data_IF_033631066044
#
_entry.id   IF_033631066044
#
_cell.length_a   1.000
_cell.length_b   1.000
_cell.length_c   1.000
_cell.angle_alpha   90.00
_cell.angle_beta   90.00
_cell.angle_gamma   90.00
#
_symmetry.space_group_name_H-M   'P 1'
#
loop_
_entity.id
_entity.type
_entity.pdbx_description
1 polymer ?
#
# COMPACT_ATOMS: atom_id res chain seq x y z
N UNK A 1 -33.56 -19.03 63.83
CA UNK A 1 -32.96 -18.08 63.17
C UNK A 1 -32.65 -18.87 62.06
N UNK A 2 -32.75 -18.57 60.24
CA UNK A 2 -32.40 -18.69 59.22
C UNK A 2 -31.53 -17.96 59.04
N UNK A 3 -30.04 -18.49 58.77
CA UNK A 3 -29.12 -17.66 58.19
C UNK A 3 -28.51 -17.95 56.83
N UNK A 4 -29.64 -16.93 56.25
CA UNK A 4 -29.19 -16.85 54.57
C UNK A 4 -28.50 -16.74 54.00
N UNK A 5 -27.26 -17.89 53.58
CA UNK A 5 -26.06 -17.02 52.76
C UNK A 5 -26.65 -16.79 51.66
N UNK A 6 -26.08 -15.61 51.52
CA UNK A 6 -26.08 -14.94 50.63
C UNK A 6 -24.75 -15.21 49.45
N UNK A 7 -24.47 -15.89 48.62
CA UNK A 7 -23.32 -16.43 47.69
C UNK A 7 -22.98 -14.87 47.01
N UNK A 8 -21.78 -14.80 46.83
CA UNK A 8 -21.33 -14.02 45.77
C UNK A 8 -21.44 -14.07 44.26
N UNK A 9 -22.13 -13.46 44.00
CA UNK A 9 -22.16 -13.92 42.27
C UNK A 9 -21.37 -13.33 41.68
N UNK A 10 -20.16 -12.94 41.86
CA UNK A 10 -18.73 -12.19 41.74
C UNK A 10 -17.85 -13.13 40.57
N UNK A 11 -17.70 -14.16 40.74
CA UNK A 11 -16.46 -14.78 39.81
C UNK A 11 -16.98 -15.21 38.41
N UNK A 12 -17.86 -15.21 38.25
CA UNK A 12 -18.57 -16.01 36.62
C UNK A 12 -18.75 -14.05 35.70
N UNK A 13 -19.33 -12.82 36.17
CA UNK A 13 -19.09 -12.30 35.46
C UNK A 13 -17.73 -11.11 35.15
N UNK A 14 -16.64 -11.66 36.33
CA UNK A 14 -15.23 -11.47 36.19
C UNK A 14 -14.51 -12.25 35.03
N UNK A 15 -14.75 -13.28 34.94
CA UNK A 15 -14.42 -14.43 33.64
C UNK A 15 -15.15 -14.00 32.88
N UNK A 16 -16.28 -13.83 32.31
CA UNK A 16 -16.74 -13.19 31.31
C UNK A 16 -16.26 -11.68 30.74
N UNK A 17 -15.63 -11.10 31.58
CA UNK A 17 -15.37 -9.66 31.69
C UNK A 17 -13.82 -9.81 30.72
N UNK A 18 -12.62 -10.52 31.25
CA UNK A 18 -11.32 -10.92 30.99
C UNK A 18 -11.72 -11.64 29.58
N UNK A 19 -12.22 -12.67 29.56
CA UNK A 19 -12.71 -13.31 28.43
C UNK A 19 -12.86 -12.81 27.07
N UNK A 20 -13.84 -11.77 26.82
CA UNK A 20 -14.12 -10.45 25.95
C UNK A 20 -12.66 -9.38 26.03
N UNK A 21 -12.45 -9.46 26.82
CA UNK A 21 -11.15 -8.39 26.95
C UNK A 21 -9.84 -8.62 26.06
N UNK A 22 -9.90 -10.07 25.98
CA UNK A 22 -8.53 -11.30 25.88
C UNK A 22 -9.21 -11.50 24.07
N UNK A 23 -10.65 -11.63 23.99
CA UNK A 23 -10.51 -11.33 22.24
C UNK A 23 -10.45 -10.41 21.49
N UNK A 24 -11.01 -9.56 21.94
CA UNK A 24 -10.69 -7.82 21.42
C UNK A 24 -9.12 -7.67 20.95
N UNK A 25 -8.50 -8.36 21.71
CA UNK A 25 -7.19 -7.63 21.72
C UNK A 25 -6.44 -8.48 20.89
N UNK A 26 -6.90 -10.03 20.63
CA UNK A 26 -6.43 -10.50 19.71
C UNK A 26 -7.05 -10.72 18.07
N UNK A 27 -8.35 -10.30 17.94
CA UNK A 27 -8.68 -9.65 17.30
C UNK A 27 -8.20 -8.38 16.33
N UNK A 28 -8.10 -7.27 17.46
CA UNK A 28 -6.73 -5.82 17.01
C UNK A 28 -5.51 -6.26 16.81
N UNK A 29 -4.80 -7.26 17.05
CA UNK A 29 -3.49 -7.34 17.04
C UNK A 29 -3.79 -8.60 15.76
N UNK A 30 -4.51 -9.39 15.05
CA UNK A 30 -4.61 -9.88 13.74
C UNK A 30 -5.03 -8.77 13.06
N UNK A 31 -5.62 -7.54 13.27
CA UNK A 31 -6.22 -6.87 12.56
C UNK A 31 -4.79 -5.89 11.79
N UNK A 32 -4.09 -5.62 13.23
CA UNK A 32 -2.62 -4.44 12.60
C UNK A 32 -2.07 -5.68 11.94
N UNK A 33 -1.24 -6.37 12.19
CA UNK A 33 -0.85 -7.83 11.02
C UNK A 33 -0.99 -7.46 9.80
N UNK A 34 -2.54 -7.57 9.69
CA UNK A 34 -3.31 -7.70 8.24
C UNK A 34 -2.52 -6.23 7.65
N UNK A 35 -2.89 -5.51 8.49
CA UNK A 35 -2.32 -3.81 7.67
C UNK A 35 -0.89 -3.64 7.43
N UNK A 36 -0.14 -4.25 7.97
CA UNK A 36 1.23 -3.97 8.01
C UNK A 36 1.79 -4.95 6.99
N UNK A 37 1.08 -6.08 6.67
CA UNK A 37 1.42 -7.45 5.40
C UNK A 37 0.78 -6.41 4.54
N UNK A 38 -0.51 -5.59 4.24
CA UNK A 38 -1.12 -5.22 3.24
C UNK A 38 0.10 -3.88 2.54
N UNK A 39 0.59 -3.14 3.90
CA UNK A 39 1.63 -2.12 3.72
C UNK A 39 3.15 -2.80 2.68
N UNK A 40 3.29 -3.46 3.27
CA UNK A 40 4.73 -4.66 2.87
C UNK A 40 3.73 -5.00 1.32
N UNK A 41 2.99 -5.59 0.90
CA UNK A 41 3.02 -5.85 -0.28
C UNK A 41 2.67 -4.71 -1.30
N UNK A 42 2.09 -3.71 -1.05
CA UNK A 42 2.35 -2.36 -1.98
C UNK A 42 3.70 -1.94 -2.14
N UNK A 43 4.73 -1.58 -1.24
CA UNK A 43 6.16 -1.36 -1.07
C UNK A 43 6.41 -2.46 -2.13
N UNK A 44 6.71 -3.56 -2.41
CA UNK A 44 7.22 -4.75 -3.33
C UNK A 44 6.57 -4.27 -4.26
N UNK A 45 5.24 -4.15 -4.33
CA UNK A 45 4.80 -4.06 -6.04
C UNK A 45 5.19 -2.35 -6.76
N UNK A 46 5.24 -1.54 -5.84
CA UNK A 46 5.65 -0.38 -6.46
C UNK A 46 7.32 -0.60 -6.36
N UNK A 47 7.97 -1.33 -5.77
CA UNK A 47 9.93 -1.61 -5.98
C UNK A 47 9.31 -2.15 -7.25
N UNK A 48 8.52 -3.29 -7.68
CA UNK A 48 8.43 -4.32 -9.14
C UNK A 48 8.56 -2.97 -10.04
N UNK A 49 7.51 -2.31 -9.89
CA UNK A 49 7.04 -1.02 -10.97
C UNK A 49 8.26 0.23 -11.63
N UNK A 50 9.07 -0.17 -10.36
CA UNK A 50 10.65 1.19 -10.28
C UNK A 50 11.48 0.49 -11.18
N UNK A 51 11.41 -1.08 -10.76
CA UNK A 51 12.54 -1.45 -11.58
C UNK A 51 11.90 -1.52 -12.84
N UNK A 52 10.65 -2.33 -13.51
CA UNK A 52 10.16 -1.83 -15.06
C UNK A 52 10.41 -0.49 -15.48
N UNK A 53 10.24 0.52 -15.14
CA UNK A 53 10.67 1.42 -15.08
C UNK A 53 11.95 2.08 -15.54
N UNK A 54 13.47 1.55 -14.57
CA UNK A 54 14.61 1.65 -15.38
C UNK A 54 14.61 0.72 -16.35
N UNK A 55 14.24 -0.21 -16.79
CA UNK A 55 14.06 -1.26 -18.00
C UNK A 55 13.77 -0.35 -18.83
N UNK A 56 12.40 0.35 -19.07
CA UNK A 56 11.78 0.91 -20.28
C UNK A 56 12.33 2.14 -20.56
N UNK A 57 12.94 2.58 -19.71
CA UNK A 57 14.13 3.73 -19.38
C UNK A 57 15.03 3.77 -20.82
N UNK A 58 15.88 2.80 -19.96
CA UNK A 58 17.33 2.06 -20.82
C UNK A 58 16.60 1.44 -22.58
N UNK A 59 15.90 0.64 -22.82
CA UNK A 59 14.84 0.64 -23.84
C UNK A 59 14.83 1.78 -24.64
N UNK A 60 14.29 2.66 -23.89
CA UNK A 60 13.87 4.13 -24.64
C UNK A 60 15.27 4.84 -24.84
N UNK A 61 16.49 4.52 -24.06
CA UNK A 61 17.71 5.67 -24.85
C UNK A 61 18.36 4.21 -25.79
N UNK A 62 18.05 3.77 -26.16
CA UNK A 62 18.84 2.78 -26.99
C UNK A 62 18.33 3.17 -28.61
N UNK A 63 16.46 3.31 -28.15
CA UNK A 63 15.35 3.76 -29.34
C UNK A 63 16.55 5.03 -29.49
N UNK A 64 16.35 5.91 -28.70
CA UNK A 64 17.26 7.32 -29.08
C UNK A 64 18.44 7.44 -29.83
N UNK A 65 19.11 6.70 -29.42
CA UNK A 65 20.55 6.97 -30.48
C UNK A 65 20.35 6.26 -31.28
N UNK A 66 19.69 5.14 -31.79
CA UNK A 66 19.47 4.72 -32.86
C UNK A 66 18.35 5.16 -34.26
N UNK A 67 17.65 6.13 -33.61
CA UNK A 67 17.00 6.69 -34.85
C UNK A 67 17.18 8.65 -34.92
N UNK A 68 17.24 8.43 -36.17
CA UNK A 68 16.94 10.06 -36.05
C UNK A 68 16.08 10.77 -36.81
N UNK A 69 14.99 10.11 -37.01
CA UNK A 69 13.50 10.54 -37.40
C UNK A 69 12.87 11.51 -36.19
N UNK A 70 12.30 12.38 -36.74
CA UNK A 70 11.37 13.22 -36.26
C UNK A 70 10.41 13.14 -35.46
N UNK A 71 9.86 12.30 -35.96
CA UNK A 71 8.48 11.70 -35.26
C UNK A 71 9.11 10.67 -33.84
N UNK A 72 10.20 9.80 -34.30
CA UNK A 72 10.42 8.49 -33.30
C UNK A 72 11.09 10.04 -32.27
N UNK A 73 11.85 10.50 -32.65
CA UNK A 73 12.31 11.20 -31.24
C UNK A 73 11.49 11.78 -30.68
N UNK A 74 10.35 12.62 -30.92
CA UNK A 74 9.09 13.17 -30.75
C UNK A 74 8.16 11.98 -29.38
N UNK A 75 7.99 10.79 -30.18
CA UNK A 75 7.64 10.13 -29.17
C UNK A 75 8.96 9.24 -27.98
N UNK A 76 10.13 9.22 -27.64
CA UNK A 76 11.17 9.37 -27.52
C UNK A 76 10.39 10.27 -25.75
N UNK A 77 10.98 11.35 -26.15
CA UNK A 77 10.52 12.58 -25.58
C UNK A 77 9.12 12.12 -24.67
N UNK A 78 8.40 12.25 -24.90
CA UNK A 78 6.70 11.78 -24.62
C UNK A 78 6.66 10.67 -23.60
N UNK A 79 7.73 9.76 -23.82
CA UNK A 79 7.50 8.58 -23.49
C UNK A 79 9.21 9.27 -21.67
N UNK A 80 9.62 9.64 -22.22
CA UNK A 80 10.74 10.26 -21.72
C UNK A 80 9.27 10.99 -19.98
N UNK A 81 9.15 12.08 -20.69
CA UNK A 81 7.82 12.79 -19.42
C UNK A 81 6.87 11.69 -18.81
N UNK A 82 6.51 10.59 -19.27
CA UNK A 82 5.70 9.65 -18.96
C UNK A 82 6.44 8.83 -17.68
N UNK A 83 7.69 8.84 -18.03
CA UNK A 83 8.69 7.69 -17.17
C UNK A 83 8.68 8.63 -15.92
N UNK A 84 9.02 9.82 -15.58
CA UNK A 84 9.59 11.06 -14.90
C UNK A 84 7.73 11.65 -14.15
N UNK A 85 6.75 10.88 -14.65
CA UNK A 85 5.81 11.26 -14.22
C UNK A 85 5.40 9.88 -12.87
N UNK A 86 6.16 8.65 -13.71
CA UNK A 86 5.38 7.36 -12.90
C UNK A 86 6.43 7.86 -12.19
N UNK A 87 6.98 7.94 -12.17
CA UNK A 87 8.27 7.61 -11.21
C UNK A 87 8.16 8.72 -9.59
N UNK A 88 8.04 9.99 -10.10
CA UNK A 88 7.19 10.81 -9.04
C UNK A 88 6.17 10.06 -8.48
N UNK A 89 4.73 9.73 -8.77
CA UNK A 89 4.08 8.82 -8.03
C UNK A 89 4.49 7.46 -7.37
N UNK A 90 5.45 6.65 -7.87
CA UNK A 90 5.44 5.80 -7.17
C UNK A 90 6.65 6.58 -5.62
N UNK A 91 7.53 7.56 -6.02
CA UNK A 91 8.22 7.60 -4.78
C UNK A 91 7.00 8.40 -3.95
N UNK A 92 5.84 9.20 -4.05
CA UNK A 92 5.02 9.89 -3.52
C UNK A 92 3.97 8.94 -2.63
N UNK A 93 3.70 7.89 -3.29
CA UNK A 93 2.83 6.18 -2.21
C UNK A 93 4.00 5.39 -1.43
N UNK A 94 4.73 5.74 -1.82
CA UNK A 94 6.04 4.88 -1.01
C UNK A 94 6.15 5.86 0.24
N UNK A 95 5.80 7.15 -0.43
CA UNK A 95 6.44 7.96 1.28
C UNK A 95 4.89 7.78 2.36
N UNK A 96 3.87 7.74 1.45
CA UNK A 96 2.91 8.09 1.81
C UNK A 96 2.61 6.49 2.66
N UNK A 97 2.77 5.24 2.45
CA UNK A 97 2.99 3.78 3.08
C UNK A 97 3.64 4.12 3.99
N UNK A 98 5.10 4.23 3.92
CA UNK A 98 6.03 4.56 5.06
C UNK A 98 5.40 5.38 6.27
N UNK A 99 4.83 6.55 6.21
CA UNK A 99 3.95 7.48 7.17
C UNK A 99 2.70 6.60 7.66
N UNK A 100 1.86 6.01 6.59
CA UNK A 100 0.98 4.99 7.55
C UNK A 100 1.10 3.90 8.46
N UNK A 101 2.64 2.81 7.80
CA UNK A 101 3.52 2.19 8.91
C UNK A 101 3.73 2.69 10.00
N UNK A 102 4.65 4.03 9.75
CA UNK A 102 4.64 4.95 11.05
C UNK A 102 4.00 5.04 11.77
N UNK A 103 2.92 5.56 11.52
CA UNK A 103 1.42 5.66 12.52
C UNK A 103 1.06 4.17 13.09
N UNK A 104 0.82 2.89 12.13
CA UNK A 104 0.64 2.07 13.01
C UNK A 104 1.40 1.64 13.81
N UNK A 105 2.39 1.82 13.90
CA UNK A 105 3.46 1.53 14.77
C UNK A 105 3.78 2.09 16.46
N UNK A 106 3.09 3.30 16.37
CA UNK A 106 2.71 4.31 16.74
C UNK A 106 1.46 4.31 17.69
N UNK A 107 0.62 3.65 17.01
CA UNK A 107 -0.43 3.36 17.49
C UNK A 107 -0.86 2.07 18.50
N UNK A 108 -0.12 0.93 18.13
CA UNK A 108 0.30 -0.07 18.53
C UNK A 108 0.49 -0.17 20.65
N UNK A 109 1.02 0.77 20.39
CA UNK A 109 2.05 1.30 22.01
C UNK A 109 0.68 2.35 22.94
N UNK A 110 -0.32 3.08 21.95
CA UNK A 110 -0.82 3.88 22.97
C UNK A 110 -2.36 3.48 22.80
N UNK A 111 -3.23 2.82 22.03
CA UNK A 111 -4.51 2.49 22.28
C UNK A 111 -5.42 1.43 20.89
N UNK A 112 -5.16 0.11 20.95
CA UNK A 112 -5.22 -0.75 19.67
C UNK A 112 -6.65 -0.89 19.46
N UNK A 113 -7.76 -0.07 20.12
CA UNK A 113 -9.11 -0.13 19.49
C UNK A 113 -9.60 1.22 19.26
N UNK A 114 -8.86 2.38 19.14
CA UNK A 114 -9.23 3.90 18.33
C UNK A 114 -8.04 3.54 17.16
N UNK A 115 -7.25 3.07 17.13
CA UNK A 115 -6.43 2.85 16.07
C UNK A 115 -6.75 2.07 14.80
N UNK A 116 -7.90 1.22 15.50
CA UNK A 116 -8.46 0.11 14.42
C UNK A 116 -9.62 0.94 12.87
N UNK A 117 -10.21 2.41 13.85
CA UNK A 117 -10.95 2.73 13.10
C UNK A 117 -10.58 3.45 11.94
N UNK A 118 -9.56 4.49 12.32
CA UNK A 118 -9.04 5.34 12.06
C UNK A 118 -7.87 5.25 10.73
N UNK A 119 -7.09 4.02 11.02
CA UNK A 119 -6.41 3.25 10.04
C UNK A 119 -7.00 2.20 8.85
N UNK A 120 -8.55 2.10 9.08
CA UNK A 120 -8.92 1.78 8.13
C UNK A 120 -9.47 2.51 7.07
N UNK A 121 -9.88 3.41 7.21
CA UNK A 121 -10.32 4.34 6.60
C UNK A 121 -9.00 5.20 5.61
N UNK A 122 -8.23 5.52 6.44
CA UNK A 122 -6.51 5.67 5.86
C UNK A 122 -6.14 4.73 4.90
N UNK A 123 -6.02 2.84 5.13
CA UNK A 123 -5.43 2.30 4.57
C UNK A 123 -6.31 1.98 3.20
N UNK A 124 -7.90 2.60 2.97
CA UNK A 124 -8.73 2.83 2.29
C UNK A 124 -8.32 3.74 1.18
N UNK A 125 -8.14 4.44 1.38
CA UNK A 125 -7.52 5.67 0.90
C UNK A 125 -6.28 5.50 -0.39
N UNK A 126 -5.46 5.17 0.38
CA UNK A 126 -4.08 4.01 0.26
C UNK A 126 -4.67 3.05 -1.14
N UNK A 127 -5.08 2.52 -0.78
CA UNK A 127 -5.86 1.06 -1.39
C UNK A 127 -6.80 1.65 -2.99
N UNK A 128 -7.14 2.64 -2.95
CA UNK A 128 -8.40 3.40 -3.85
C UNK A 128 -6.38 3.72 -4.92
N UNK A 129 -5.89 4.85 -4.21
CA UNK A 129 -4.66 5.01 -5.02
C UNK A 129 -3.63 4.04 -5.69
N UNK A 130 -3.51 3.39 -4.62
CA UNK A 130 -2.31 2.08 -5.79
C UNK A 130 -3.43 1.23 -6.75
N UNK A 131 -4.54 1.29 -6.78
CA UNK A 131 -5.48 0.81 -7.82
C UNK A 131 -5.43 1.88 -8.81
N UNK A 132 -5.50 3.05 -9.10
CA UNK A 132 -5.43 3.72 -9.87
C UNK A 132 -4.14 4.00 -10.49
N UNK A 133 -2.98 3.85 -10.02
CA UNK A 133 -1.54 4.21 -10.36
C UNK A 133 -1.16 2.88 -10.86
N UNK A 134 -1.69 1.49 -10.65
CA UNK A 134 -1.56 0.42 -10.66
C UNK A 134 -1.97 0.52 -12.92
N UNK A 135 -3.25 0.92 -13.00
CA UNK A 135 -4.06 1.01 -14.01
C UNK A 135 -3.86 1.75 -15.31
N UNK A 136 -3.22 3.31 -14.45
CA UNK A 136 -2.75 4.53 -15.12
C UNK A 136 -0.69 3.53 -16.15
N UNK A 137 -0.49 2.79 -15.13
CA UNK A 137 1.26 1.98 -15.50
C UNK A 137 1.16 1.28 -16.31
N UNK A 138 -0.22 0.62 -16.10
CA UNK A 138 -0.57 -0.87 -17.13
C UNK A 138 -0.68 0.11 -18.47
N UNK A 139 -1.29 1.16 -18.74
CA UNK A 139 -1.86 1.82 -19.82
C UNK A 139 -0.58 2.14 -20.22
N UNK A 140 0.26 3.10 -19.86
CA UNK A 140 1.33 3.42 -19.94
C UNK A 140 2.36 2.65 -20.49
N UNK A 141 2.47 2.05 -19.89
CA UNK A 141 3.44 0.23 -20.46
C UNK A 141 2.82 -0.24 -21.93
N UNK A 142 1.31 -0.89 -22.06
CA UNK A 142 0.74 -0.96 -23.43
C UNK A 142 0.90 -0.20 -24.08
N UNK A 143 1.78 0.83 -24.18
CA UNK A 143 1.86 2.18 -24.82
C UNK A 143 2.79 1.98 -25.56
N UNK A 144 3.82 2.18 -24.46
CA UNK A 144 5.66 2.18 -24.61
C UNK A 144 5.63 0.66 -25.33
N UNK A 145 5.03 -0.65 -25.21
CA UNK A 145 5.69 -1.77 -25.76
C UNK A 145 5.06 -1.79 -27.16
N UNK A 146 3.63 -1.35 -27.39
CA UNK A 146 3.51 -0.74 -28.39
C UNK A 146 4.22 -0.39 -29.58
N UNK A 147 5.15 0.97 -29.27
CA UNK A 147 5.79 2.04 -29.61
C UNK A 147 7.18 1.33 -29.95
N UNK A 148 7.60 0.26 -28.93
CA UNK A 148 8.73 -0.08 -29.26
C UNK A 148 8.50 -1.17 -30.29
N UNK A 149 7.40 -2.11 -30.58
CA UNK A 149 7.07 -2.62 -31.36
C UNK A 149 7.15 -2.15 -32.78
N UNK A 150 6.83 -0.76 -33.49
CA UNK A 150 6.59 -0.32 -33.96
C UNK A 150 7.76 0.41 -34.81
N UNK A 151 8.84 0.37 -33.64
CA UNK A 151 10.34 1.29 -34.27
C UNK A 151 11.56 0.23 -34.54
N UNK A 152 11.27 -1.17 -33.90
CA UNK A 152 12.30 -1.86 -33.69
C UNK A 152 11.82 -2.92 -35.06
#
# INVERSE_FOLDING_TARGET
>A
MTRIIVMPLAPALLLIHTKTKHMKTAESQKKVYDLHHEHQLWMNQLNFFEDELKIFKHRLEEIAKANNKAEVLKMVEHFQNAFIIQKNEIDVLKHTIRLAEQELVAYIDKNPEVADKRKKEDDAVIREKMARFEKLFRQMKEEFVNFVARVL
#
